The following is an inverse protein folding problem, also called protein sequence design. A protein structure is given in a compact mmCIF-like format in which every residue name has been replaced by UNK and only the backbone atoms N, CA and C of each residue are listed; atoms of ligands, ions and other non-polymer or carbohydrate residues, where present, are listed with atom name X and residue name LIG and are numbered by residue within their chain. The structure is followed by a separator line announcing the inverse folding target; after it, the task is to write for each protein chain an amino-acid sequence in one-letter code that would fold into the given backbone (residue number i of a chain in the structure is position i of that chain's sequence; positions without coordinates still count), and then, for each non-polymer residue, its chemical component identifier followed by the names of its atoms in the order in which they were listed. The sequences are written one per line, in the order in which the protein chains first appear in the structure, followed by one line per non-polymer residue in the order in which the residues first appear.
data_IF_068991089087
#
_entry.id   IF_068991089087
#
_cell.length_a   1.000
_cell.length_b   1.000
_cell.length_c   1.000
_cell.angle_alpha   90.00
_cell.angle_beta   90.00
_cell.angle_gamma   90.00
#
_symmetry.space_group_name_H-M   'P 1'
#
loop_
_entity.id
_entity.type
_entity.pdbx_description
1 polymer ?
#
# COMPACT_ATOMS: atom_id res chain seq x y z
N UNK A 1 44.93 -26.34 0.81
CA UNK A 1 45.07 -25.64 -0.41
C UNK A 1 44.19 -26.83 -1.05
N UNK A 2 43.48 -26.63 -1.57
CA UNK A 2 43.52 -27.72 -3.12
C UNK A 2 43.72 -26.87 -3.89
N UNK A 3 45.24 -27.64 -4.67
CA UNK A 3 45.90 -26.81 -5.95
C UNK A 3 44.84 -26.62 -6.95
N UNK A 4 44.46 -25.41 -7.69
CA UNK A 4 43.33 -25.36 -8.44
C UNK A 4 43.30 -26.37 -9.37
N UNK A 5 44.57 -26.48 -10.17
CA UNK A 5 45.09 -27.64 -11.26
C UNK A 5 44.65 -29.16 -10.68
N UNK A 6 44.45 -29.71 -9.40
CA UNK A 6 44.44 -30.38 -8.67
C UNK A 6 42.65 -30.52 -9.05
N UNK A 7 42.00 -30.07 -8.55
CA UNK A 7 40.50 -29.69 -9.03
C UNK A 7 39.98 -29.77 -9.91
N UNK A 8 40.75 -29.06 -10.74
CA UNK A 8 40.74 -29.27 -12.51
C UNK A 8 40.45 -31.14 -13.10
N UNK A 9 41.93 -31.52 -12.19
CA UNK A 9 42.31 -32.86 -13.01
C UNK A 9 41.16 -33.79 -11.83
N UNK A 10 40.72 -33.56 -10.98
CA UNK A 10 40.01 -34.36 -10.38
C UNK A 10 38.12 -34.67 -10.58
N UNK A 11 37.87 -33.37 -11.07
CA UNK A 11 36.73 -33.11 -12.30
C UNK A 11 36.57 -33.29 -13.58
N UNK A 12 37.99 -33.29 -14.00
CA UNK A 12 37.57 -34.26 -15.60
C UNK A 12 37.75 -35.39 -15.35
N UNK A 13 38.80 -36.23 -14.26
CA UNK A 13 38.64 -38.00 -14.08
C UNK A 13 37.47 -38.31 -14.15
N UNK A 14 36.37 -37.16 -12.96
CA UNK A 14 35.15 -37.53 -12.71
C UNK A 14 34.27 -37.30 -13.89
N UNK A 15 34.55 -36.76 -14.63
CA UNK A 15 33.45 -36.57 -16.13
C UNK A 15 34.09 -38.06 -16.95
N UNK A 16 35.61 -37.99 -17.00
CA UNK A 16 35.68 -39.30 -17.61
C UNK A 16 34.95 -40.38 -17.12
N UNK A 17 35.48 -40.73 -15.69
CA UNK A 17 35.06 -41.88 -14.86
C UNK A 17 33.19 -41.90 -15.77
N UNK A 18 32.11 -40.63 -15.33
CA UNK A 18 31.36 -41.31 -15.59
C UNK A 18 30.79 -41.47 -17.15
N UNK A 19 31.60 -41.12 -17.88
CA UNK A 19 31.42 -41.36 -19.14
C UNK A 19 31.44 -42.92 -20.00
N UNK A 20 32.62 -43.45 -18.82
CA UNK A 20 33.04 -45.09 -18.94
C UNK A 20 32.24 -46.15 -18.65
N UNK A 21 31.77 -45.38 -17.66
CA UNK A 21 30.57 -45.90 -16.33
C UNK A 21 28.91 -45.89 -17.65
N UNK A 22 28.71 -44.95 -18.00
CA UNK A 22 27.58 -44.75 -18.89
C UNK A 22 28.02 -45.63 -20.41
N UNK A 23 28.68 -45.84 -21.16
CA UNK A 23 29.47 -46.31 -21.81
C UNK A 23 29.35 -47.74 -21.77
N UNK A 24 29.75 -47.78 -20.22
CA UNK A 24 29.72 -49.77 -20.06
C UNK A 24 28.10 -50.27 -20.14
N UNK A 25 27.48 -49.52 -19.67
CA UNK A 25 26.21 -49.19 -19.22
C UNK A 25 25.32 -50.33 -20.86
N UNK A 26 25.52 -48.83 -21.31
CA UNK A 26 25.44 -48.92 -23.09
C UNK A 26 25.27 -49.81 -23.62
N UNK A 27 26.63 -50.10 -23.39
CA UNK A 27 27.09 -51.65 -23.86
C UNK A 27 26.68 -52.78 -23.07
N UNK A 28 26.27 -52.86 -21.98
CA UNK A 28 25.55 -53.64 -21.09
C UNK A 28 24.63 -54.51 -21.62
N UNK A 29 23.44 -53.67 -21.67
CA UNK A 29 22.12 -53.39 -21.98
C UNK A 29 21.70 -53.59 -23.75
N UNK A 30 22.63 -52.94 -24.28
CA UNK A 30 22.48 -53.88 -25.53
C UNK A 30 22.76 -55.25 -25.70
N UNK A 31 24.05 -55.41 -25.25
CA UNK A 31 24.28 -56.71 -25.24
C UNK A 31 23.39 -57.98 -24.55
N UNK A 32 22.35 -57.47 -23.61
CA UNK A 32 21.39 -58.21 -23.43
C UNK A 32 19.80 -57.88 -24.10
N UNK A 33 19.92 -56.85 -24.96
CA UNK A 33 19.14 -56.36 -25.81
C UNK A 33 19.09 -58.01 -27.19
N UNK A 34 20.56 -57.67 -27.62
CA UNK A 34 20.92 -59.08 -28.54
C UNK A 34 20.75 -60.56 -28.19
N UNK A 35 21.16 -60.44 -26.68
CA UNK A 35 20.66 -61.66 -26.30
C UNK A 35 19.01 -62.06 -26.32
N UNK A 36 17.84 -61.28 -25.98
CA UNK A 36 16.65 -61.52 -25.25
C UNK A 36 15.85 -61.31 -27.25
N UNK A 37 16.67 -60.45 -28.29
CA UNK A 37 16.23 -60.95 -30.01
C UNK A 37 16.72 -61.83 -30.12
N UNK A 38 17.32 -62.38 -29.76
CA UNK A 38 18.16 -64.05 -30.46
C UNK A 38 17.38 -65.10 -29.70
N UNK A 39 17.03 -64.96 -28.48
CA UNK A 39 15.94 -66.05 -27.73
C UNK A 39 14.87 -65.80 -28.31
N UNK A 40 13.88 -64.52 -28.82
CA UNK A 40 12.73 -64.22 -29.46
C UNK A 40 12.79 -64.73 -30.68
N UNK A 41 13.32 -64.61 -31.58
CA UNK A 41 14.04 -65.44 -32.89
C UNK A 41 13.76 -66.90 -33.05
N UNK A 42 14.76 -67.55 -32.00
CA UNK A 42 14.47 -68.97 -31.41
C UNK A 42 13.24 -69.66 -30.94
N UNK A 43 12.51 -68.73 -30.10
CA UNK A 43 11.69 -69.21 -29.79
C UNK A 43 9.91 -69.15 -30.68
N UNK A 44 10.28 -68.20 -31.58
CA UNK A 44 9.28 -67.49 -32.98
C UNK A 44 9.19 -69.14 -33.58
N UNK A 45 9.41 -69.98 -34.20
CA UNK A 45 8.69 -70.68 -34.81
C UNK A 45 8.11 -72.33 -33.73
N UNK A 46 8.27 -72.02 -32.74
CA UNK A 46 7.89 -72.60 -31.80
C UNK A 46 6.36 -72.28 -30.90
N UNK A 47 6.61 -70.94 -30.90
CA UNK A 47 4.92 -69.97 -30.93
C UNK A 47 3.77 -70.42 -32.34
N UNK A 48 4.99 -70.41 -33.22
CA UNK A 48 3.79 -70.79 -34.56
C UNK A 48 3.08 -71.34 -34.58
N UNK A 49 3.82 -72.45 -34.12
CA UNK A 49 3.10 -73.87 -34.18
C UNK A 49 1.90 -74.44 -33.04
N UNK A 50 2.20 -73.49 -31.84
CA UNK A 50 1.09 -73.88 -30.81
C UNK A 50 -0.16 -72.47 -31.31
N UNK A 51 0.36 -71.59 -32.01
CA UNK A 51 -0.67 -70.68 -32.51
C UNK A 51 -1.62 -71.40 -33.23
N UNK A 52 -0.76 -72.38 -34.43
CA UNK A 52 -2.07 -73.37 -35.46
C UNK A 52 -3.31 -74.22 -34.60
N UNK A 53 -3.34 -74.39 -33.19
CA UNK A 53 -3.72 -75.10 -32.31
C UNK A 53 -5.15 -73.64 -32.24
N UNK A 54 -4.89 -72.67 -32.06
CA UNK A 54 -5.97 -71.81 -31.89
C UNK A 54 -7.19 -71.82 -32.91
N UNK A 55 -6.39 -71.94 -34.08
CA UNK A 55 -7.04 -71.84 -35.34
C UNK A 55 -7.68 -73.23 -35.41
N UNK A 56 -7.17 -74.39 -34.91
CA UNK A 56 -7.66 -75.69 -35.01
C UNK A 56 -9.00 -76.01 -34.18
N UNK A 57 -9.20 -74.83 -33.06
CA UNK A 57 -9.92 -75.07 -32.07
C UNK A 57 -11.00 -74.07 -32.82
N UNK A 58 -10.83 -72.97 -33.60
CA UNK A 58 -11.89 -72.28 -34.57
C UNK A 58 -12.72 -73.03 -35.60
N UNK A 59 -11.92 -74.14 -36.11
CA UNK A 59 -12.13 -74.69 -37.33
C UNK A 59 -12.96 -76.34 -36.40
N UNK A 60 -12.50 -76.73 -35.22
CA UNK A 60 -13.42 -77.52 -34.59
C UNK A 60 -14.72 -77.97 -33.41
N UNK A 61 -14.82 -75.98 -33.53
CA UNK A 61 -15.77 -75.66 -32.42
C UNK A 61 -17.10 -75.24 -33.71
N UNK A 62 -16.40 -74.80 -35.35
CA UNK A 62 -17.72 -74.33 -35.65
C UNK A 62 -18.35 -75.86 -36.74
N UNK A 63 -17.13 -77.03 -36.33
CA UNK A 63 -17.82 -78.35 -36.55
C UNK A 63 -17.91 -78.70 -35.35
N UNK A 64 -19.60 -79.10 -34.92
CA UNK A 64 -20.02 -79.49 -33.33
C UNK A 64 -19.66 -81.07 -32.79
N UNK A 65 -18.52 -81.76 -34.01
CA UNK A 65 -18.21 -82.74 -34.23
C UNK A 65 -17.68 -83.49 -32.68
N UNK A 66 -17.20 -82.66 -31.62
CA UNK A 66 -16.89 -83.06 -30.37
C UNK A 66 -18.51 -83.47 -29.80
N UNK A 67 -19.38 -82.72 -29.85
CA UNK A 67 -20.57 -82.88 -28.72
C UNK A 67 -21.49 -83.62 -30.15
N UNK A 68 -21.99 -83.59 -30.66
CA UNK A 68 -22.66 -84.06 -32.15
C UNK A 68 -22.52 -85.48 -31.88
N UNK A 69 -21.22 -85.94 -32.24
CA UNK A 69 -20.70 -87.36 -32.40
C UNK A 69 -21.28 -88.48 -31.35
N UNK A 70 -21.42 -87.91 -29.82
CA UNK A 70 -22.48 -88.95 -29.13
C UNK A 70 -23.63 -88.97 -28.99
N UNK A 71 -24.24 -88.23 -29.09
CA UNK A 71 -25.69 -87.75 -29.17
C UNK A 71 -26.01 -88.59 -31.21
N UNK A 72 -25.31 -88.38 -32.25
CA UNK A 72 -25.67 -89.48 -33.61
C UNK A 72 -25.75 -90.91 -33.16
N UNK A 73 -24.36 -91.42 -32.63
CA UNK A 73 -24.46 -92.77 -31.94
C UNK A 73 -25.81 -93.50 -31.31
N UNK A 74 -26.71 -92.17 -30.57
CA UNK A 74 -27.56 -92.88 -30.00
C UNK A 74 -28.49 -92.92 -30.88
N UNK A 75 -29.00 -91.90 -31.60
CA UNK A 75 -29.88 -91.59 -32.93
C UNK A 75 -29.20 -92.57 -33.30
N UNK A 76 -28.69 -93.18 -34.35
CA UNK A 76 -28.24 -93.83 -35.06
C UNK A 76 -28.41 -95.75 -34.33
N UNK A 77 -28.71 -95.76 -32.69
CA UNK A 77 -28.64 -96.90 -32.20
C UNK A 77 -30.22 -96.73 -31.85
N UNK A 78 -31.10 -95.73 -31.96
CA UNK A 78 -32.45 -96.13 -31.84
C UNK A 78 -33.26 -96.51 -33.50
N UNK A 79 -32.44 -96.21 -34.47
CA UNK A 79 -32.62 -96.08 -36.12
C UNK A 79 -32.32 -97.85 -36.07
N UNK A 80 -31.07 -98.60 -35.33
CA UNK A 80 -31.35 -99.77 -35.50
C UNK A 80 -31.68 -100.73 -35.09
N UNK A 81 -32.02 -100.70 -33.84
CA UNK A 81 -32.86 -101.40 -32.81
C UNK A 81 -34.15 -101.27 -32.89
N UNK A 82 -34.96 -100.30 -33.43
CA UNK A 82 -36.16 -99.76 -33.75
C UNK A 82 -37.01 -100.74 -34.28
N UNK A 83 -36.91 -102.03 -34.59
CA UNK A 83 -37.66 -103.23 -34.94
C UNK A 83 -37.67 -104.29 -34.06
N UNK A 84 -37.17 -104.18 -32.88
CA UNK A 84 -37.33 -104.73 -31.63
C UNK A 84 -38.43 -104.40 -30.95
N UNK A 85 -39.21 -105.52 -30.09
CA UNK A 85 -40.23 -105.35 -29.53
C UNK A 85 -40.10 -104.36 -27.79
N UNK A 86 -40.84 -103.45 -28.10
CA UNK A 86 -40.75 -102.29 -26.81
C UNK A 86 -40.23 -102.57 -25.48
N UNK A 87 -40.50 -103.96 -24.94
CA UNK A 87 -39.98 -104.08 -23.80
C UNK A 87 -38.56 -104.77 -24.00
N UNK A 88 -38.39 -104.94 -24.75
CA UNK A 88 -36.86 -105.85 -24.94
C UNK A 88 -36.24 -104.52 -25.74
N UNK A 89 -36.27 -103.75 -26.12
CA UNK A 89 -36.09 -102.36 -27.11
C UNK A 89 -35.32 -101.31 -25.56
N UNK A 90 -36.57 -101.70 -24.50
CA UNK A 90 -35.68 -100.19 -23.30
C UNK A 90 -35.19 -101.11 -22.46
N UNK A 91 -34.79 -102.73 -22.57
CA UNK A 91 -34.01 -102.96 -21.48
C UNK A 91 -32.50 -102.93 -22.02
N UNK A 92 -32.52 -103.42 -23.59
CA UNK A 92 -31.51 -102.91 -24.19
C UNK A 92 -31.04 -101.42 -24.08
N UNK A 93 -31.81 -100.63 -24.31
CA UNK A 93 -31.01 -98.91 -24.43
C UNK A 93 -30.84 -98.83 -22.68
N UNK A 94 -31.32 -99.65 -21.32
CA UNK A 94 -30.58 -99.31 -20.04
C UNK A 94 -28.93 -100.00 -20.19
N UNK A 95 -28.95 -101.09 -20.69
CA UNK A 95 -27.95 -101.89 -21.01
C UNK A 95 -26.68 -101.03 -21.84
N UNK A 96 -27.49 -99.81 -22.74
CA UNK A 96 -26.16 -99.41 -23.90
C UNK A 96 -25.94 -98.06 -22.74
N UNK A 97 -26.30 -97.61 -21.83
CA UNK A 97 -26.08 -96.59 -20.97
C UNK A 97 -25.70 -97.30 -19.91
N UNK A 98 -25.35 -98.10 -19.39
CA UNK A 98 -24.61 -98.82 -18.13
C UNK A 98 -23.02 -98.87 -18.75
N UNK A 99 -22.15 -98.80 -17.34
CA UNK A 99 -20.83 -98.44 -18.32
C UNK A 99 -19.86 -99.81 -17.35
N UNK A 100 -18.90 -99.90 -17.83
CA UNK A 100 -18.01 -100.69 -16.89
C UNK A 100 -17.54 -100.18 -16.03
N UNK A 101 -17.44 -100.45 -14.48
CA UNK A 101 -16.95 -100.38 -13.50
C UNK A 101 -15.02 -100.25 -13.74
N UNK A 102 -14.77 -99.59 -14.69
CA UNK A 102 -12.78 -99.36 -14.50
C UNK A 102 -12.20 -99.09 -13.37
N UNK A 103 -11.53 -99.50 -13.12
CA UNK A 103 -10.73 -99.45 -11.56
C UNK A 103 -10.05 -97.64 -12.07
N UNK A 104 -10.27 -96.90 -11.25
CA UNK A 104 -8.98 -95.21 -11.60
C UNK A 104 -7.82 -95.97 -11.04
N UNK A 105 -7.46 -95.39 -12.64
CA UNK A 105 -5.85 -95.71 -12.87
C UNK A 105 -5.37 -94.38 -12.02
N UNK A 106 -5.30 -93.87 -11.00
CA UNK A 106 -4.44 -93.02 -10.08
C UNK A 106 -3.16 -92.35 -11.47
N UNK A 107 -3.10 -91.92 -12.06
CA UNK A 107 -1.88 -91.80 -12.92
C UNK A 107 -0.46 -90.99 -12.07
N UNK A 108 0.15 -91.90 -11.30
CA UNK A 108 1.17 -91.03 -10.28
C UNK A 108 1.65 -89.91 -11.16
N UNK A 109 1.30 -88.66 -10.70
CA UNK A 109 1.86 -87.40 -11.16
C UNK A 109 3.69 -86.76 -10.89
N UNK A 110 4.57 -87.63 -11.36
CA UNK A 110 6.24 -87.58 -10.92
C UNK A 110 6.59 -88.02 -12.31
N UNK A 111 6.63 -87.52 -13.32
CA UNK A 111 7.55 -87.64 -14.50
C UNK A 111 7.54 -86.25 -14.89
N UNK A 112 8.94 -85.42 -14.67
CA UNK A 112 9.42 -84.52 -14.69
C UNK A 112 9.89 -83.87 -16.05
N UNK A 113 9.36 -84.55 -17.32
CA UNK A 113 8.33 -83.61 -18.34
C UNK A 113 7.71 -82.92 -18.89
N UNK A 114 7.49 -81.87 -18.50
CA UNK A 114 6.10 -80.84 -18.97
C UNK A 114 5.76 -80.75 -20.42
N UNK A 115 6.03 -81.70 -21.12
CA UNK A 115 6.00 -81.24 -22.79
C UNK A 115 4.99 -81.96 -23.51
N UNK A 116 4.98 -83.84 -22.55
CA UNK A 116 3.90 -85.13 -23.15
C UNK A 116 3.46 -85.95 -21.87
N UNK A 117 2.43 -85.32 -21.35
CA UNK A 117 1.71 -85.74 -20.68
C UNK A 117 0.14 -87.17 -21.29
N UNK A 118 0.12 -86.82 -22.72
CA UNK A 118 -0.64 -88.07 -22.83
C UNK A 118 0.38 -88.94 -24.25
N UNK A 119 0.77 -89.64 -24.11
CA UNK A 119 1.53 -90.95 -25.63
C UNK A 119 0.60 -91.19 -25.84
N UNK A 120 0.54 -91.71 -26.90
CA UNK A 120 -0.20 -92.30 -28.15
C UNK A 120 -0.32 -93.88 -27.64
N UNK A 121 0.38 -94.03 -26.99
CA UNK A 121 1.11 -95.69 -26.00
C UNK A 121 -0.46 -95.59 -24.91
N UNK A 122 -0.09 -94.21 -23.71
CA UNK A 122 -0.93 -94.15 -22.91
C UNK A 122 -2.64 -94.40 -22.89
N UNK A 123 -2.94 -94.10 -24.46
CA UNK A 123 -4.04 -93.82 -25.27
C UNK A 123 -4.83 -95.71 -25.36
N UNK A 124 -4.14 -96.32 -26.00
CA UNK A 124 -3.63 -98.01 -26.40
C UNK A 124 -4.06 -98.42 -25.29
N UNK A 125 -3.52 -98.65 -24.55
CA UNK A 125 -3.38 -99.27 -22.92
C UNK A 125 -4.67 -98.98 -22.30
N UNK A 126 -5.23 -97.94 -21.69
CA UNK A 126 -6.33 -97.41 -21.67
C UNK A 126 -7.67 -97.90 -22.10
N UNK A 127 -7.63 -97.86 -23.49
CA UNK A 127 -8.86 -98.68 -24.11
C UNK A 127 -8.14 -99.64 -24.11
N UNK A 128 -7.35 -100.86 -24.06
CA UNK A 128 -6.87 -102.08 -24.20
C UNK A 128 -7.79 -102.52 -22.82
N UNK A 129 -7.22 -101.77 -21.55
CA UNK A 129 -7.91 -102.11 -20.46
C UNK A 129 -9.73 -102.37 -20.27
N UNK A 130 -10.00 -101.27 -21.24
CA UNK A 130 -11.82 -100.81 -21.12
C UNK A 130 -12.23 -101.84 -21.99
N UNK A 131 -11.77 -102.61 -22.97
CA UNK A 131 -12.44 -103.26 -23.81
C UNK A 131 -12.07 -104.97 -23.01
N UNK A 132 -11.30 -105.18 -22.54
CA UNK A 132 -11.16 -105.68 -21.22
C UNK A 132 -12.42 -106.25 -20.14
N UNK A 133 -12.68 -104.93 -19.84
CA UNK A 133 -14.02 -104.79 -18.91
C UNK A 133 -15.36 -104.81 -19.77
N UNK A 134 -15.28 -104.80 -20.84
CA UNK A 134 -16.00 -104.88 -21.89
C UNK A 134 -16.28 -106.28 -22.41
N UNK A 135 -15.15 -107.38 -22.09
CA UNK A 135 -15.82 -108.85 -22.24
C UNK A 135 -16.44 -109.08 -21.14
N UNK A 136 -16.56 -108.65 -19.86
CA UNK A 136 -17.20 -109.43 -18.71
C UNK A 136 -18.79 -109.13 -19.35
N UNK A 137 -19.13 -107.83 -19.32
CA UNK A 137 -20.05 -107.19 -19.97
C UNK A 137 -21.24 -107.42 -21.17
N UNK A 138 -20.41 -107.88 -21.93
CA UNK A 138 -20.74 -108.57 -22.46
C UNK A 138 -21.28 -110.62 -22.94
N UNK A 139 -20.63 -110.94 -21.88
CA UNK A 139 -21.30 -112.24 -21.35
C UNK A 139 -22.15 -112.90 -22.36
N UNK A 140 -23.04 -113.36 -22.46
CA UNK A 140 -24.36 -114.57 -22.66
C UNK A 140 -25.05 -114.35 -21.50
N UNK A 141 -24.38 -114.35 -20.56
CA UNK A 141 -24.99 -114.26 -18.88
C UNK A 141 -26.22 -113.30 -18.50
N UNK A 142 -25.65 -112.04 -19.40
CA UNK A 142 -26.19 -110.61 -19.29
C UNK A 142 -27.30 -110.43 -20.49
N UNK A 143 -27.69 -111.51 -20.80
CA UNK A 143 -28.49 -111.85 -22.63
C UNK A 143 -30.19 -111.62 -21.96
N UNK A 144 -31.10 -110.53 -22.39
CA UNK A 144 -32.26 -110.47 -21.70
C UNK A 144 -32.75 -112.08 -22.45
N UNK A 145 -33.66 -112.44 -21.45
CA UNK A 145 -34.32 -113.82 -21.83
C UNK A 145 -35.50 -113.13 -23.21
N UNK A 146 -35.06 -114.34 -24.53
CA UNK A 146 -35.81 -113.96 -25.44
C UNK A 146 -35.52 -113.02 -26.71
N UNK A 147 -33.88 -112.74 -26.70
CA UNK A 147 -33.48 -111.82 -27.95
C UNK A 147 -32.04 -113.36 -28.79
N UNK A 148 -32.55 -112.56 -30.22
CA UNK A 148 -31.90 -113.38 -30.85
C UNK A 148 -30.31 -113.23 -30.67
N UNK A 149 -29.15 -114.64 -30.86
CA UNK A 149 -27.81 -114.43 -30.54
C UNK A 149 -27.07 -113.25 -31.74
N UNK A 150 -27.64 -113.06 -32.80
CA UNK A 150 -27.25 -112.51 -33.93
C UNK A 150 -27.29 -111.05 -33.33
N UNK A 151 -28.79 -110.61 -33.08
CA UNK A 151 -29.05 -109.10 -32.41
C UNK A 151 -28.43 -108.91 -31.20
N UNK A 152 -27.98 -109.68 -30.38
CA UNK A 152 -27.14 -109.64 -28.86
C UNK A 152 -25.55 -109.35 -29.12
N UNK A 153 -25.03 -109.84 -30.45
CA UNK A 153 -24.03 -109.63 -31.33
C UNK A 153 -23.82 -108.25 -32.02
N UNK A 154 -24.70 -107.66 -32.68
CA UNK A 154 -24.95 -106.39 -33.04
C UNK A 154 -24.85 -105.26 -31.83
N UNK A 155 -25.72 -105.72 -30.84
CA UNK A 155 -25.79 -104.82 -29.79
C UNK A 155 -24.47 -104.37 -29.12
N UNK A 156 -23.58 -105.61 -28.88
CA UNK A 156 -22.72 -106.18 -27.85
C UNK A 156 -21.27 -104.96 -29.43
N UNK A 157 -21.53 -105.32 -30.23
CA UNK A 157 -20.42 -104.22 -31.09
C UNK A 157 -20.86 -102.85 -31.18
N UNK A 158 -22.16 -102.21 -31.26
CA UNK A 158 -22.98 -101.00 -31.13
C UNK A 158 -22.21 -100.03 -29.87
N UNK A 159 -22.54 -101.12 -28.61
CA UNK A 159 -22.16 -100.94 -27.63
C UNK A 159 -20.85 -100.24 -27.56
N UNK A 160 -19.92 -101.08 -27.31
CA UNK A 160 -18.21 -101.50 -27.84
C UNK A 160 -18.04 -100.29 -28.84
N UNK A 161 -18.58 -100.04 -29.80
CA UNK A 161 -18.34 -98.70 -30.47
C UNK A 161 -18.45 -97.49 -30.13
N UNK A 162 -19.47 -97.19 -29.24
CA UNK A 162 -19.71 -96.31 -28.54
C UNK A 162 -19.31 -96.25 -27.65
N UNK A 163 -18.27 -96.87 -27.17
CA UNK A 163 -17.60 -96.51 -25.71
C UNK A 163 -16.22 -95.89 -26.33
N UNK A 164 -15.95 -96.56 -27.24
CA UNK A 164 -14.49 -96.19 -28.13
C UNK A 164 -14.28 -95.21 -28.44
N UNK A 165 -15.40 -94.62 -29.22
CA UNK A 165 -15.53 -93.55 -29.75
C UNK A 165 -15.93 -92.59 -28.83
N UNK A 166 -16.74 -92.60 -27.83
CA UNK A 166 -16.13 -91.61 -26.53
C UNK A 166 -14.96 -91.70 -25.67
N UNK A 167 -14.38 -92.30 -25.67
CA UNK A 167 -12.83 -92.61 -24.82
C UNK A 167 -12.26 -91.74 -25.55
N UNK A 168 -12.31 -91.89 -27.00
CA UNK A 168 -11.63 -91.44 -28.09
C UNK A 168 -11.67 -89.62 -28.37
N UNK A 169 -13.06 -89.21 -28.02
CA UNK A 169 -13.52 -87.96 -27.81
C UNK A 169 -12.86 -87.31 -26.29
N UNK A 170 -13.13 -88.17 -25.23
CA UNK A 170 -12.17 -88.06 -23.50
C UNK A 170 -10.73 -87.58 -24.60
N UNK A 171 -10.22 -88.58 -24.67
CA UNK A 171 -8.60 -88.46 -24.96
C UNK A 171 -8.35 -87.39 -26.16
N UNK A 172 -8.85 -86.82 -26.92
CA UNK A 172 -8.66 -85.86 -27.74
C UNK A 172 -9.26 -84.47 -27.07
N UNK A 173 -9.88 -84.48 -26.44
CA UNK A 173 -10.64 -83.05 -25.35
C UNK A 173 -9.11 -82.91 -24.34
N UNK A 174 -8.70 -84.03 -23.67
CA UNK A 174 -7.72 -83.55 -22.77
C UNK A 174 -6.26 -82.82 -23.29
N UNK A 175 -5.84 -84.02 -24.80
CA UNK A 175 -4.70 -83.49 -25.78
C UNK A 175 -4.70 -82.03 -25.94
N UNK A 176 -6.18 -81.42 -26.51
CA UNK A 176 -6.56 -80.55 -26.96
C UNK A 176 -6.29 -79.33 -25.56
N UNK A 177 -6.88 -79.67 -24.34
CA UNK A 177 -6.85 -78.70 -23.58
C UNK A 177 -5.07 -78.77 -22.88
N UNK A 178 -4.38 -80.10 -22.88
CA UNK A 178 -2.74 -79.73 -22.64
C UNK A 178 -2.43 -79.03 -23.58
N UNK A 179 -2.88 -78.66 -25.19
CA UNK A 179 -2.24 -77.84 -26.29
C UNK A 179 -2.33 -76.65 -25.60
N UNK A 180 -3.91 -76.19 -25.30
CA UNK A 180 -3.88 -74.81 -25.11
C UNK A 180 -3.49 -74.04 -23.49
N UNK A 181 -3.07 -75.39 -22.58
CA UNK A 181 -2.41 -74.39 -21.58
C UNK A 181 -0.85 -74.20 -21.96
N UNK A 182 -0.31 -75.48 -22.62
CA UNK A 182 1.25 -74.96 -23.31
C UNK A 182 1.05 -73.36 -24.17
N UNK A 183 0.29 -73.79 -24.77
CA UNK A 183 0.05 -72.03 -25.91
C UNK A 183 -0.16 -70.80 -25.21
N UNK A 184 -1.22 -71.17 -24.23
CA UNK A 184 -1.22 -69.64 -23.39
C UNK A 184 -0.41 -69.71 -22.02
N UNK A 185 0.53 -70.17 -21.79
CA UNK A 185 1.84 -70.48 -21.17
C UNK A 185 3.09 -69.45 -22.16
N UNK A 186 3.06 -69.80 -23.36
CA UNK A 186 3.65 -69.60 -24.59
C UNK A 186 3.51 -67.75 -24.89
N UNK A 187 2.18 -67.66 -25.09
CA UNK A 187 1.90 -66.61 -24.56
C UNK A 187 2.14 -65.47 -24.28
N UNK A 188 1.87 -65.82 -22.35
CA UNK A 188 2.51 -65.40 -21.08
C UNK A 188 3.68 -64.91 -21.23
N UNK A 189 5.11 -66.16 -21.78
CA UNK A 189 6.25 -66.02 -21.32
C UNK A 189 6.61 -64.73 -23.02
N UNK A 190 6.43 -64.78 -23.72
CA UNK A 190 6.13 -63.90 -25.11
C UNK A 190 5.70 -62.21 -24.51
N UNK A 191 4.48 -62.41 -23.85
CA UNK A 191 4.30 -60.86 -23.57
C UNK A 191 5.67 -60.37 -22.41
N UNK A 192 5.59 -61.49 -21.43
CA UNK A 192 6.42 -60.62 -20.70
C UNK A 192 7.92 -60.74 -21.37
N UNK A 193 8.51 -60.91 -22.43
CA UNK A 193 10.19 -61.03 -22.99
C UNK A 193 9.63 -59.69 -23.69
N UNK A 194 8.51 -58.98 -24.29
CA UNK A 194 8.01 -57.99 -24.92
C UNK A 194 7.94 -56.97 -24.01
N UNK A 195 7.56 -56.96 -22.73
CA UNK A 195 7.69 -55.91 -21.91
C UNK A 195 9.11 -55.95 -21.14
N UNK A 196 9.80 -56.47 -21.13
CA UNK A 196 11.40 -56.73 -20.86
C UNK A 196 12.50 -55.87 -21.73
N UNK A 197 11.46 -56.38 -23.39
CA UNK A 197 12.64 -55.97 -24.19
C UNK A 197 12.38 -54.00 -24.60
N UNK A 198 10.71 -53.59 -24.34
CA UNK A 198 10.48 -52.96 -24.37
C UNK A 198 10.83 -52.04 -22.89
N UNK A 199 10.97 -52.59 -21.74
CA UNK A 199 11.74 -51.61 -20.62
C UNK A 199 13.08 -50.98 -20.47
N UNK A 200 13.78 -52.01 -21.62
CA UNK A 200 15.36 -51.92 -22.12
C UNK A 200 15.49 -50.82 -22.65
N UNK A 201 14.55 -50.83 -24.40
CA UNK A 201 14.68 -50.10 -24.98
C UNK A 201 14.69 -48.29 -24.28
N UNK A 202 13.57 -48.28 -23.54
CA UNK A 202 12.98 -47.18 -22.98
C UNK A 202 13.92 -46.98 -22.09
N UNK A 203 15.13 -47.59 -20.95
CA UNK A 203 16.42 -47.24 -20.42
C UNK A 203 17.63 -46.94 -21.20
N UNK A 204 17.90 -47.53 -22.32
CA UNK A 204 18.77 -46.88 -23.07
C UNK A 204 18.53 -45.78 -23.81
N UNK A 205 17.23 -45.03 -24.07
CA UNK A 205 16.89 -44.20 -24.57
C UNK A 205 17.21 -43.08 -23.69
N UNK A 206 17.05 -42.90 -22.58
CA UNK A 206 16.89 -42.68 -21.66
C UNK A 206 18.72 -42.41 -20.77
N UNK A 207 19.37 -43.35 -21.22
CA UNK A 207 20.87 -42.92 -21.35
C UNK A 207 21.02 -42.42 -22.13
N UNK A 208 21.03 -42.31 -23.28
CA UNK A 208 21.61 -41.97 -24.48
C UNK A 208 21.10 -40.25 -24.37
N UNK A 209 19.91 -39.87 -23.65
CA UNK A 209 19.33 -38.78 -23.58
C UNK A 209 20.54 -38.15 -22.37
N UNK A 210 21.21 -38.76 -21.38
CA UNK A 210 21.70 -38.25 -19.92
C UNK A 210 23.23 -38.39 -20.82
N UNK A 211 23.74 -39.10 -21.47
CA UNK A 211 25.21 -39.02 -22.55
C UNK A 211 25.24 -37.61 -23.24
N UNK A 212 23.83 -37.38 -23.39
CA UNK A 212 23.83 -36.40 -24.79
C UNK A 212 23.98 -35.23 -23.96
N UNK A 213 23.38 -34.83 -22.56
CA UNK A 213 23.41 -33.87 -21.85
C UNK A 213 24.79 -33.35 -20.81
N UNK A 214 25.41 -34.74 -20.40
CA UNK A 214 26.86 -34.58 -20.17
C UNK A 214 28.11 -34.44 -21.49
N UNK A 215 27.76 -34.36 -22.14
CA UNK A 215 28.35 -34.06 -23.30
C UNK A 215 28.27 -32.86 -23.86
N UNK A 216 27.46 -32.02 -23.79
CA UNK A 216 27.00 -30.47 -24.16
C UNK A 216 27.17 -29.73 -22.75
N UNK A 217 26.85 -30.57 -21.70
CA UNK A 217 27.06 -29.51 -20.29
C UNK A 217 28.53 -29.64 -19.65
N UNK A 218 29.20 -28.95 -20.51
CA UNK A 218 30.85 -28.71 -20.11
C UNK A 218 30.85 -27.79 -19.16
N UNK A 219 31.51 -28.54 -18.04
CA UNK A 219 31.95 -28.22 -16.61
C UNK A 219 32.95 -26.85 -16.52
N UNK A 220 32.97 -25.59 -16.38
CA UNK A 220 33.74 -24.63 -16.76
C UNK A 220 33.74 -24.04 -15.07
N UNK A 221 35.48 -24.44 -14.91
CA UNK A 221 35.55 -23.30 -13.35
C UNK A 221 35.74 -22.06 -13.79
N UNK A 222 35.16 -20.54 -13.01
CA UNK A 222 35.30 -19.58 -12.93
C UNK A 222 35.96 -19.39 -11.76
N UNK A 223 37.26 -18.67 -11.63
CA UNK A 223 37.50 -17.72 -10.67
C UNK A 223 37.17 -16.40 -10.19
N UNK A 224 36.33 -16.29 -9.53
CA UNK A 224 35.77 -14.82 -8.90
C UNK A 224 36.22 -14.44 -7.82
N UNK A 225 36.32 -12.99 -7.68
CA UNK A 225 37.11 -12.47 -6.55
C UNK A 225 35.40 -12.42 -5.15
N UNK A 226 36.12 -12.40 -4.20
CA UNK A 226 34.95 -11.76 -3.12
C UNK A 226 34.26 -10.27 -3.89
N UNK A 227 33.03 -10.57 -3.28
CA UNK A 227 32.50 -9.07 -3.95
C UNK A 227 31.75 -9.40 -5.61
N UNK A 228 32.31 -10.28 -5.70
CA UNK A 228 31.40 -10.53 -7.37
C UNK A 228 30.41 -11.66 -7.26
N UNK A 229 30.71 -12.46 -6.06
CA UNK A 229 29.88 -13.19 -5.35
C UNK A 229 28.76 -13.05 -4.29
N UNK A 230 27.23 -12.99 -4.57
CA UNK A 230 26.71 -12.12 -3.92
C UNK A 230 25.43 -13.37 -3.30
N UNK A 231 26.27 -13.98 -2.49
CA UNK A 231 25.95 -15.27 -1.95
C UNK A 231 26.25 -15.37 -0.06
N UNK A 232 25.27 -15.71 0.44
CA UNK A 232 25.57 -15.96 1.95
C UNK A 232 26.51 -16.71 2.47
N UNK A 233 27.76 -16.44 3.36
CA UNK A 233 28.63 -17.25 3.19
C UNK A 233 28.29 -18.63 4.40
N UNK A 234 28.25 -19.24 3.98
CA UNK A 234 27.96 -20.59 5.04
C UNK A 234 29.74 -21.57 5.08
N UNK A 235 29.63 -21.60 6.04
CA UNK A 235 31.02 -22.37 5.90
C UNK A 235 31.43 -23.56 5.47
N UNK A 236 30.41 -24.20 4.42
CA UNK A 236 30.59 -24.40 2.77
C UNK A 236 29.79 -23.58 2.09
N UNK A 237 29.98 -23.28 1.58
CA UNK A 237 29.36 -22.59 0.32
C UNK A 237 28.71 -23.34 -0.65
N UNK A 238 27.34 -23.40 -0.32
CA UNK A 238 26.93 -23.65 -1.58
C UNK A 238 26.27 -22.90 -2.43
N UNK A 239 26.91 -23.48 -4.08
CA UNK A 239 26.58 -22.77 -4.64
C UNK A 239 25.30 -23.28 -6.23
N UNK A 240 24.44 -24.14 -5.16
CA UNK A 240 22.93 -24.92 -5.82
C UNK A 240 21.54 -24.20 -6.44
N UNK A 241 21.95 -22.59 -6.07
CA UNK A 241 20.94 -21.59 -6.33
C UNK A 241 21.85 -20.63 -7.06
N UNK A 242 22.74 -20.67 -7.39
CA UNK A 242 23.53 -19.69 -7.98
C UNK A 242 23.80 -19.48 -9.10
N UNK A 243 23.35 -18.33 -9.77
CA UNK A 243 23.44 -17.73 -11.64
C UNK A 243 24.17 -16.96 -11.69
N UNK A 244 24.97 -17.04 -12.84
CA UNK A 244 25.89 -16.18 -13.40
C UNK A 244 25.25 -15.18 -14.24
N UNK A 245 25.38 -13.97 -13.96
CA UNK A 245 24.92 -12.98 -14.67
C UNK A 245 25.82 -12.13 -15.35
N UNK A 246 25.78 -11.75 -16.30
CA UNK A 246 26.47 -10.68 -17.44
C UNK A 246 26.95 -10.04 -16.77
N UNK A 247 28.24 -9.11 -16.16
CA UNK A 247 28.56 -7.32 -15.69
C UNK A 247 27.47 -7.00 -16.42
N UNK A 248 27.38 -6.77 -17.51
CA UNK A 248 27.07 -5.13 -18.56
C UNK A 248 25.57 -5.08 -17.73
N UNK A 249 24.81 -6.50 -17.57
CA UNK A 249 23.23 -6.17 -17.40
C UNK A 249 23.57 -5.43 -15.93
N UNK A 250 24.37 -5.50 -14.94
CA UNK A 250 24.32 -4.97 -13.83
C UNK A 250 24.67 -3.40 -14.06
N UNK A 251 25.62 -3.19 -14.64
CA UNK A 251 26.14 -2.28 -15.08
C UNK A 251 24.92 -1.14 -15.28
N UNK A 252 24.67 -2.04 -16.27
CA UNK A 252 23.34 -1.38 -16.72
C UNK A 252 22.25 -0.50 -16.35
N UNK A 253 21.94 -1.42 -15.51
CA UNK A 253 20.82 -1.19 -14.13
C UNK A 253 21.21 0.28 -13.49
N UNK A 254 22.85 0.16 -13.01
CA UNK A 254 23.59 0.74 -12.20
C UNK A 254 23.56 2.21 -12.93
N UNK A 255 23.81 2.05 -13.65
CA UNK A 255 23.61 3.46 -14.78
C UNK A 255 21.88 4.27 -14.68
N UNK A 256 21.27 2.76 -15.18
CA UNK A 256 20.18 3.29 -14.84
C UNK A 256 19.28 3.89 -13.46
N UNK A 257 19.58 3.58 -12.58
CA UNK A 257 19.71 4.00 -10.81
C UNK A 257 20.23 5.41 -10.77
N UNK A 258 21.40 5.46 -11.18
CA UNK A 258 22.06 6.41 -11.14
C UNK A 258 21.34 7.95 -11.77
N UNK A 259 21.31 7.62 -13.12
CA UNK A 259 20.36 8.66 -14.09
C UNK A 259 19.46 9.23 -13.07
N UNK A 260 18.09 7.99 -12.86
CA UNK A 260 17.18 8.33 -11.85
C UNK A 260 17.33 9.05 -10.58
N UNK A 261 18.40 8.39 -9.82
CA UNK A 261 18.67 9.45 -8.87
C UNK A 261 19.60 10.74 -9.10
N UNK A 262 19.75 11.13 -10.33
CA UNK A 262 20.07 12.48 -10.59
C UNK A 262 18.87 13.36 -10.99
N UNK A 263 17.60 12.64 -11.63
CA UNK A 263 16.47 13.51 -11.71
C UNK A 263 15.92 13.75 -10.44
N UNK A 264 15.84 13.12 -9.64
CA UNK A 264 15.14 12.81 -8.41
C UNK A 264 15.77 14.37 -7.58
N UNK A 265 17.41 14.49 -7.50
CA UNK A 265 18.12 15.48 -6.89
C UNK A 265 17.99 16.30 -7.93
N UNK A 266 17.64 16.56 -9.19
CA UNK A 266 17.32 17.59 -10.17
C UNK A 266 15.68 18.53 -9.63
N UNK A 267 14.73 17.37 -9.28
CA UNK A 267 13.69 17.80 -9.10
C UNK A 267 13.40 18.57 -7.73
N UNK A 268 14.29 18.05 -6.33
CA UNK A 268 14.59 18.33 -5.33
C UNK A 268 15.21 19.87 -5.13
N UNK A 269 15.82 20.31 -6.27
CA UNK A 269 16.60 21.55 -6.37
C UNK A 269 15.76 22.56 -6.62
N UNK A 270 15.10 22.24 -7.78
CA UNK A 270 14.42 22.81 -8.30
C UNK A 270 13.29 23.13 -7.58
N UNK A 271 12.55 22.19 -6.78
CA UNK A 271 11.54 22.59 -5.83
C UNK A 271 12.24 23.58 -4.24
N UNK A 272 12.97 23.01 -3.86
CA UNK A 272 14.04 24.66 -3.30
C UNK A 272 14.01 25.57 -3.74
N UNK A 273 14.45 25.66 -4.78
CA UNK A 273 14.43 27.15 -5.33
C UNK A 273 13.12 27.92 -5.72
N UNK A 274 12.17 26.69 -6.42
CA UNK A 274 10.85 27.64 -6.58
C UNK A 274 10.49 27.81 -5.03
N UNK A 275 10.61 27.18 -3.57
CA UNK A 275 10.27 27.06 -2.64
C UNK A 275 11.14 28.58 -1.52
N UNK A 276 12.13 28.79 -2.35
CA UNK A 276 12.60 30.17 -1.58
C UNK A 276 12.40 31.38 -2.50
N UNK A 277 11.85 30.93 -3.49
CA UNK A 277 11.09 32.16 -4.69
C UNK A 277 9.46 32.57 -3.89
N UNK A 278 9.63 31.54 -3.17
CA UNK A 278 7.79 32.29 -2.95
C UNK A 278 8.18 32.65 -1.68
N UNK A 279 8.51 32.85 -0.49
CA UNK A 279 9.23 33.07 0.72
C UNK A 279 9.87 34.59 0.17
N UNK A 280 10.70 34.65 -1.13
CA UNK A 280 10.76 36.07 -1.34
C UNK A 280 9.65 36.46 -1.86
N UNK A 281 8.77 36.53 -2.74
CA UNK A 281 7.88 36.88 -3.12
C UNK A 281 6.73 37.37 -1.91
N UNK A 282 6.69 36.69 -0.74
CA UNK A 282 5.88 36.83 0.19
C UNK A 282 6.61 37.93 0.72
N UNK A 283 8.32 38.09 1.73
CA UNK A 283 8.55 39.01 1.36
C UNK A 283 8.33 40.71 1.10
N UNK A 284 8.25 40.49 -0.12
CA UNK A 284 8.25 41.77 -1.01
C UNK A 284 6.77 41.92 -0.83
N UNK A 285 5.97 41.42 -1.08
CA UNK A 285 4.58 41.33 -1.06
C UNK A 285 4.31 41.90 0.60
N UNK A 286 5.07 41.87 1.93
CA UNK A 286 4.52 42.63 3.02
C UNK A 286 5.65 43.84 3.24
N UNK A 287 6.75 43.85 2.36
CA UNK A 287 7.15 45.32 2.75
C UNK A 287 6.71 46.22 1.38
N UNK A 288 5.61 45.74 0.77
CA UNK A 288 4.84 46.85 -0.15
C UNK A 288 3.68 47.07 1.07
N UNK A 289 2.86 46.35 1.42
CA UNK A 289 1.70 46.29 2.39
C UNK A 289 2.24 47.07 3.37
N UNK A 290 3.41 47.38 3.59
CA UNK A 290 3.94 47.98 5.24
C UNK A 290 4.31 49.54 4.32
N UNK A 291 5.12 49.66 3.18
CA UNK A 291 4.98 50.82 2.44
C UNK A 291 3.59 51.10 2.21
N UNK A 292 2.75 50.61 2.11
CA UNK A 292 1.09 51.45 1.62
C UNK A 292 0.79 51.76 3.01
N UNK A 293 0.62 50.92 3.91
CA UNK A 293 0.53 51.86 5.44
C UNK A 293 0.84 52.76 5.78
N UNK A 294 2.38 53.26 5.76
CA UNK A 294 3.06 54.09 5.97
C UNK A 294 2.81 55.15 5.70
N UNK A 295 2.73 54.89 4.25
CA UNK A 295 1.85 56.28 2.93
C UNK A 295 0.05 56.43 3.63
N UNK A 296 -0.41 55.66 3.84
CA UNK A 296 -1.66 55.67 4.05
C UNK A 296 -1.70 56.74 5.62
N UNK A 297 -0.84 56.32 6.95
CA UNK A 297 -0.45 57.08 8.05
C UNK A 297 0.11 58.59 7.41
N UNK A 298 0.89 58.60 6.58
CA UNK A 298 1.32 60.13 6.28
C UNK A 298 0.38 60.82 5.72
N UNK A 299 -0.32 60.23 4.78
CA UNK A 299 -1.76 61.39 4.41
C UNK A 299 -2.69 61.73 5.01
N UNK A 300 -2.95 60.66 6.11
CA UNK A 300 -3.79 60.62 7.53
C UNK A 300 -3.22 61.94 8.43
N UNK A 301 -2.02 62.00 8.23
CA UNK A 301 -1.27 63.31 9.14
C UNK A 301 -1.22 64.38 8.80
N UNK A 302 -1.07 64.29 7.44
CA UNK A 302 -1.42 65.53 6.25
C UNK A 302 -2.71 66.23 7.14
N UNK A 303 -3.71 65.16 6.11
CA UNK A 303 -5.04 65.76 6.75
C UNK A 303 -4.89 66.36 7.89
N UNK A 304 -4.65 65.78 8.91
CA UNK A 304 -5.02 66.11 10.57
C UNK A 304 -3.94 66.72 10.91
N UNK A 305 -2.71 67.60 10.21
CA UNK A 305 -2.00 68.26 10.48
C UNK A 305 -2.60 70.07 10.69
N UNK A 306 -2.55 70.56 12.16
CA UNK A 306 -3.13 72.04 12.17
C UNK A 306 -2.32 72.45 11.13
N UNK A 307 -2.58 73.50 10.33
CA UNK A 307 -2.04 74.45 9.38
C UNK A 307 -2.47 75.76 9.95
N UNK A 308 -1.20 76.08 10.91
CA UNK A 308 -0.82 77.63 11.28
C UNK A 308 -1.56 78.46 10.11
N UNK A 309 -1.74 79.76 10.27
CA UNK A 309 -2.66 80.71 9.43
C UNK A 309 -1.67 81.20 8.70
N UNK A 310 -0.15 81.66 9.45
CA UNK A 310 0.67 81.92 9.09
C UNK A 310 1.22 80.90 7.86
N UNK A 311 1.22 79.59 7.51
CA UNK A 311 1.49 78.37 6.55
C UNK A 311 0.71 78.59 5.86
N UNK A 312 -0.81 78.67 5.96
CA UNK A 312 -2.04 79.29 5.11
C UNK A 312 -1.75 80.59 4.25
N UNK A 313 -1.25 81.56 4.78
CA UNK A 313 -1.04 83.00 4.12
C UNK A 313 0.18 82.40 3.26
N UNK A 314 1.61 82.06 3.86
CA UNK A 314 2.24 81.70 2.68
C UNK A 314 2.18 80.68 1.59
N UNK A 315 1.33 79.28 1.50
CA UNK A 315 0.98 78.80 0.74
C UNK A 315 -0.38 79.72 -0.58
N UNK A 316 -0.46 80.40 -0.04
CA UNK A 316 -1.61 80.95 -0.76
C UNK A 316 -1.88 82.22 -1.43
N UNK A 317 -0.46 82.84 -1.29
CA UNK A 317 -0.03 84.11 -1.67
C UNK A 317 1.17 84.12 -2.23
N UNK A 318 1.37 84.69 -3.95
CA UNK A 318 2.54 84.04 -4.78
C UNK A 318 3.54 84.87 -4.21
N UNK A 319 3.19 85.90 -3.38
CA UNK A 319 4.28 86.92 -2.96
C UNK A 319 4.24 87.19 -1.38
N UNK A 320 4.51 85.99 -0.77
CA UNK A 320 4.23 86.05 0.64
C UNK A 320 5.33 87.11 1.30
N UNK A 321 6.73 87.35 0.81
CA UNK A 321 7.45 87.85 0.92
C UNK A 321 7.14 89.55 0.90
N UNK A 322 6.59 90.03 -0.39
CA UNK A 322 5.90 91.05 -0.94
C UNK A 322 4.85 91.76 0.32
N UNK A 323 3.99 90.58 0.90
CA UNK A 323 2.64 90.81 2.00
C UNK A 323 2.99 90.78 2.92
N UNK A 324 4.20 90.53 3.33
CA UNK A 324 4.72 90.20 4.88
C UNK A 324 5.37 91.85 4.14
N UNK A 325 6.09 92.03 4.10
CA UNK A 325 6.56 93.38 4.00
C UNK A 325 5.64 94.04 4.10
N UNK A 326 4.66 94.38 3.42
CA UNK A 326 4.03 95.36 3.71
C UNK A 326 3.04 95.47 4.54
N UNK A 327 2.52 94.26 4.83
CA UNK A 327 1.66 94.09 6.55
C UNK A 327 3.07 94.69 7.70
N UNK A 328 4.42 94.03 7.76
CA UNK A 328 4.82 94.73 8.59
C UNK A 328 5.43 96.42 8.60
N UNK A 329 5.40 97.20 7.11
CA UNK A 329 5.42 98.42 7.43
C UNK A 329 4.34 99.13 7.59
N UNK A 330 3.32 98.34 7.57
CA UNK A 330 1.66 98.90 8.27
C UNK A 330 2.20 98.74 9.50
N UNK A 331 2.49 98.01 10.37
CA UNK A 331 2.89 97.50 11.61
C UNK A 331 3.24 98.90 12.21
N UNK A 332 4.73 99.14 11.50
CA UNK A 332 5.69 99.99 11.75
C UNK A 332 5.25 101.41 11.51
N UNK A 333 4.81 101.42 10.31
CA UNK A 333 4.21 103.38 10.51
C UNK A 333 2.99 103.31 11.55
N UNK A 334 2.09 102.12 12.02
CA UNK A 334 1.10 102.33 13.23
C UNK A 334 1.90 102.22 14.57
N UNK A 335 2.77 101.88 15.11
CA UNK A 335 3.83 101.88 15.50
C UNK A 335 4.47 103.21 16.12
N UNK A 336 4.90 104.25 14.79
CA UNK A 336 5.50 105.22 14.99
C UNK A 336 4.74 106.12 14.67
N UNK A 337 3.44 106.07 14.84
CA UNK A 337 2.36 107.07 14.74
C UNK A 337 2.24 107.01 16.53
N UNK A 338 1.73 105.58 17.15
CA UNK A 338 1.34 105.31 18.63
C UNK A 338 2.63 106.28 19.22
N UNK A 339 3.93 105.72 18.66
CA UNK A 339 4.86 106.91 19.55
C UNK A 339 5.40 107.83 19.65
N UNK A 340 4.47 108.43 18.51
CA UNK A 340 4.97 109.92 18.33
C UNK A 340 3.14 110.41 18.91
N UNK A 341 2.67 109.83 19.47
CA UNK A 341 1.19 109.99 20.16
C UNK A 341 1.35 109.98 21.82
N UNK A 342 2.32 108.77 21.91
CA UNK A 342 2.67 108.74 23.04
C UNK A 342 4.01 109.60 23.85
N UNK A 343 4.70 110.00 22.99
CA UNK A 343 5.75 111.43 23.30
C UNK A 343 4.92 112.41 23.24
N UNK A 344 4.08 112.48 22.74
CA UNK A 344 3.03 114.30 22.79
C UNK A 344 2.48 114.02 24.27
N UNK A 345 1.69 112.96 24.54
CA UNK A 345 1.36 112.51 25.85
C UNK A 345 1.79 112.75 26.81
N UNK A 346 3.35 112.28 27.13
CA UNK A 346 4.08 112.17 28.27
C UNK A 346 4.62 113.76 28.25
N UNK A 347 4.84 114.63 27.33
CA UNK A 347 5.07 116.04 27.29
C UNK A 347 4.53 117.00 27.44
N UNK A 348 2.73 116.72 27.65
CA UNK A 348 2.26 117.08 28.39
C UNK A 348 1.96 116.49 29.44
N UNK A 349 1.74 115.46 29.48
CA UNK A 349 2.05 115.32 31.40
C UNK A 349 2.97 115.57 32.21
N UNK A 350 4.25 116.14 31.75
CA UNK A 350 5.06 116.64 32.02
C UNK A 350 4.84 118.27 32.39
N UNK A 351 4.28 118.69 31.09
CA UNK A 351 3.97 120.31 31.72
C UNK A 351 2.85 120.33 32.74
N UNK A 352 1.90 119.78 32.84
CA UNK A 352 0.60 119.46 33.67
C UNK A 352 1.57 119.61 35.29
N UNK A 353 2.26 118.14 35.31
CA UNK A 353 3.55 118.18 36.68
C UNK A 353 3.73 119.35 37.11
N UNK A 354 4.70 120.03 35.79
CA UNK A 354 5.36 121.47 36.62
C UNK A 354 4.25 122.08 36.49
N UNK A 355 3.38 122.16 36.52
CA UNK A 355 2.10 123.48 36.82
C UNK A 355 1.79 123.11 38.04
N UNK A 356 1.32 121.77 38.49
CA UNK A 356 1.04 121.53 39.83
C UNK A 356 2.11 121.55 40.62
N UNK A 357 3.36 121.35 40.25
CA UNK A 357 4.59 121.53 41.41
C UNK A 357 5.05 122.90 41.67
N UNK A 358 4.63 124.03 40.77
CA UNK A 358 4.36 125.73 40.98
C UNK A 358 3.15 125.65 41.91
N UNK A 359 1.94 125.40 41.65
CA UNK A 359 0.86 125.39 42.68
C UNK A 359 1.03 124.60 44.14
N UNK A 360 1.66 123.67 44.05
CA UNK A 360 1.45 123.13 44.93
C UNK A 360 2.93 123.82 46.53
N UNK A 361 3.78 124.27 45.29
CA UNK A 361 4.66 125.47 46.35
C UNK A 361 4.33 127.02 46.45
N UNK A 362 3.12 127.57 45.47
CA UNK A 362 2.58 128.19 46.10
C UNK A 362 1.97 128.24 47.19
N UNK A 363 1.62 127.00 47.57
CA UNK A 363 0.12 127.08 48.38
C UNK A 363 0.81 126.09 49.90
N UNK A 364 2.41 125.65 49.33
CA UNK A 364 3.04 125.53 50.78
C UNK A 364 3.33 127.01 51.22
N UNK A 365 3.88 127.80 50.27
CA UNK A 365 4.23 128.79 50.62
C UNK A 365 3.05 130.05 51.77
N UNK A 366 2.11 129.67 51.06
CA UNK A 366 0.73 130.33 52.10
C UNK A 366 0.77 129.55 52.81
N UNK A 367 0.55 128.37 53.05
CA UNK A 367 0.33 127.65 54.03
C UNK A 367 1.38 127.60 55.59
N UNK A 368 3.16 128.42 54.91
CA UNK A 368 3.59 128.77 55.99
C UNK A 368 3.48 129.89 56.23
N UNK A 369 2.99 131.14 55.79
CA UNK A 369 2.56 132.40 55.83
C UNK A 369 1.50 132.30 56.95
N UNK A 370 0.79 131.38 56.70
CA UNK A 370 -0.54 131.13 57.81
C UNK A 370 -0.60 130.65 59.15
N UNK A 371 0.69 130.10 58.48
CA UNK A 371 0.83 129.28 60.29
C UNK A 371 1.86 130.54 60.82
N UNK A 372 2.81 131.26 60.25
CA UNK A 372 3.64 132.26 61.01
C UNK A 372 2.35 132.69 61.49
N UNK A 373 1.33 133.80 61.15
CA UNK A 373 0.12 134.41 61.47
C UNK A 373 -0.38 133.47 62.69
N UNK A 374 -0.85 131.86 62.80
CA UNK A 374 -1.32 131.61 63.50
C UNK A 374 -0.35 131.40 64.68
N UNK A 375 0.57 131.47 64.94
CA UNK A 375 2.05 131.42 65.91
C UNK A 375 1.71 132.80 66.15
N UNK A 376 2.03 133.82 65.50
CA UNK A 376 1.94 135.38 66.15
C UNK A 376 0.41 134.97 66.89
N UNK A 377 -0.60 134.98 66.49
CA UNK A 377 -1.86 134.96 66.99
C UNK A 377 -2.09 134.01 68.10
N UNK A 378 -1.34 132.97 68.27
CA UNK A 378 -1.35 131.91 69.49
C UNK A 378 -0.43 132.93 70.26
N UNK A 379 0.75 133.76 70.63
CA UNK A 379 1.33 134.25 71.20
C UNK A 379 0.30 135.89 72.04
N UNK A 380 -0.12 136.12 70.64
CA UNK A 380 -1.03 137.28 71.13
C UNK A 380 -2.36 136.63 72.25
N UNK A 381 -2.58 135.41 71.79
CA UNK A 381 -3.80 134.87 72.65
C UNK A 381 -3.23 134.72 74.31
N UNK A 382 -2.18 133.66 74.34
CA UNK A 382 -1.28 133.55 75.57
C UNK A 382 -1.01 134.91 76.09
N UNK A 383 -0.46 135.86 75.29
CA UNK A 383 -0.72 137.36 76.21
C UNK A 383 -1.52 138.09 76.79
N UNK A 384 -2.79 138.05 75.68
CA UNK A 384 -4.29 138.38 76.23
C UNK A 384 -4.42 137.25 77.38
N UNK A 385 -4.02 136.04 77.42
CA UNK A 385 -4.99 134.85 78.42
C UNK A 385 -3.91 135.07 79.46
N UNK A 386 -2.72 135.59 79.76
CA UNK A 386 -1.37 136.01 81.36
C UNK A 386 -2.57 137.08 81.15
N UNK A 387 -2.61 138.28 80.77
CA UNK A 387 -3.11 139.41 81.20
C UNK A 387 -4.64 139.30 81.79
N UNK A 388 -5.22 138.31 81.43
CA UNK A 388 -6.84 138.01 81.86
C UNK A 388 -6.04 137.87 83.05
N UNK A 389 -5.45 136.83 83.41
CA UNK A 389 -5.10 136.15 84.44
C UNK A 389 -4.59 136.36 85.60
N UNK A 390 -3.71 137.32 84.94
CA UNK A 390 -3.11 138.59 86.24
C UNK A 390 -4.20 139.93 86.74
N UNK A 391 -4.72 140.00 85.76
CA UNK A 391 -6.10 141.21 86.05
C UNK A 391 -7.28 140.83 86.87
N UNK A 392 -7.23 139.32 87.09
CA UNK A 392 -8.38 139.19 88.01
C UNK A 392 -10.44 139.40 87.88
N UNK A 393 -10.02 139.75 86.65
CA UNK A 393 -11.69 140.15 85.76
C UNK A 393 -12.12 138.93 85.49
N UNK A 394 -12.45 137.59 85.70
CA UNK A 394 -12.86 136.61 85.33
C UNK A 394 -13.84 136.61 85.67
N UNK A 395 -14.78 137.56 87.16
CA UNK A 395 -16.42 137.45 86.87
C UNK A 395 -17.06 138.54 86.29
N UNK A 396 -16.23 139.59 85.83
CA UNK A 396 -16.50 140.17 85.11
C UNK A 396 -16.48 140.66 83.32
N UNK A 397 -15.50 139.50 83.06
CA UNK A 397 -15.29 139.40 81.43
C UNK A 397 -16.63 137.79 81.23
N UNK A 398 -16.85 136.90 81.77
CA UNK A 398 -17.75 135.93 81.72
C UNK A 398 -19.21 136.52 81.56
N UNK A 399 -19.20 137.39 82.83
CA UNK A 399 -20.78 138.68 82.40
C UNK A 399 -21.08 139.58 80.87
N UNK A 400 -20.22 140.01 80.60
CA UNK A 400 -19.96 140.63 79.63
C UNK A 400 -19.71 140.00 78.72
N UNK A 401 -19.02 138.72 78.50
CA UNK A 401 -19.01 137.79 77.23
C UNK A 401 -20.51 136.99 77.13
N UNK A 402 -21.22 136.81 78.06
CA UNK A 402 -22.17 136.12 78.07
C UNK A 402 -23.42 137.16 77.08
N UNK A 403 -23.28 138.52 78.00
CA UNK A 403 -23.77 139.41 77.50
C UNK A 403 -24.00 140.31 75.55
N UNK A 404 -22.77 139.86 75.51
CA UNK A 404 -22.33 139.81 73.84
C UNK A 404 -22.54 138.93 72.88
N UNK A 405 -22.68 137.29 73.68
CA UNK A 405 -22.90 135.90 72.97
C UNK A 405 -24.91 136.55 72.90
N UNK A 406 -25.52 136.40 73.73
CA UNK A 406 -26.73 137.27 73.69
C UNK A 406 -27.38 138.45 72.75
N UNK A 407 -26.28 139.05 73.06
CA UNK A 407 -26.12 140.12 71.61
C UNK A 407 -26.36 139.58 70.14
N UNK A 408 -25.28 138.88 69.91
CA UNK A 408 -24.40 138.34 68.88
C UNK A 408 -25.81 137.31 68.28
N UNK A 409 -26.32 136.52 69.42
CA UNK A 409 -27.86 135.55 68.67
C UNK A 409 -28.93 136.61 68.28
N UNK A 410 -29.08 137.98 69.29
CA UNK A 410 -30.27 138.70 68.65
C UNK A 410 -29.59 139.32 67.65
N UNK A 411 -28.63 139.37 66.92
CA UNK A 411 -28.48 140.29 65.49
C UNK A 411 -28.09 138.94 64.65
N UNK A 412 -28.09 137.77 64.82
CA UNK A 412 -28.40 136.46 64.18
C UNK A 412 -29.38 136.29 64.03
N UNK A 413 -30.66 136.72 64.69
CA UNK A 413 -32.00 136.54 65.16
C UNK A 413 -32.74 137.65 63.72
N UNK A 414 -31.90 138.71 63.98
CA UNK A 414 -32.36 139.97 63.74
C UNK A 414 -31.89 140.01 61.65
N UNK A 415 -30.81 139.32 61.67
CA UNK A 415 -30.54 139.50 60.30
C UNK A 415 -31.10 138.36 59.48
N UNK A 416 -31.09 137.83 60.07
CA UNK A 416 -32.22 135.97 59.79
C UNK A 416 -33.53 136.77 59.19
N UNK A 417 -34.07 137.59 60.19
CA UNK A 417 -35.30 137.98 60.06
C UNK A 417 -35.69 139.10 58.77
N UNK A 418 -34.66 139.89 58.77
CA UNK A 418 -34.23 140.86 57.63
C UNK A 418 -34.14 139.95 56.61
N UNK A 419 -33.57 139.01 56.46
CA UNK A 419 -33.05 138.04 55.23
C UNK A 419 -34.33 137.84 54.97
N UNK A 420 -35.44 137.47 55.57
CA UNK A 420 -36.27 136.71 55.13
C UNK A 420 -37.57 138.05 54.71
N UNK A 421 -37.44 138.47 55.25
CA UNK A 421 -38.02 140.08 54.98
C UNK A 421 -37.43 140.53 53.29
N UNK A 422 -36.20 140.61 53.32
CA UNK A 422 -35.64 140.98 52.33
C UNK A 422 -35.89 140.09 50.71
N UNK A 423 -36.06 138.37 51.09
CA UNK A 423 -36.79 137.10 50.60
C UNK A 423 -38.35 137.97 49.99
N UNK A 424 -38.84 138.22 51.18
CA UNK A 424 -40.51 138.43 50.89
C UNK A 424 -40.08 139.74 49.97
N UNK A 425 -39.36 140.77 50.21
CA UNK A 425 -39.57 141.79 49.16
C UNK A 425 -38.85 141.67 47.79
N UNK A 426 -38.45 140.81 47.60
CA UNK A 426 -37.53 140.26 46.52
C UNK A 426 -38.85 139.10 45.95
N UNK A 427 -39.39 138.54 46.46
CA UNK A 427 -40.71 137.75 45.77
C UNK A 427 -41.28 138.69 45.39
N UNK A 428 -41.85 140.13 46.09
CA UNK A 428 -42.82 140.98 45.70
C UNK A 428 -42.16 141.98 44.72
N UNK A 429 -40.65 142.18 44.84
CA UNK A 429 -40.61 143.02 43.61
C UNK A 429 -40.53 142.04 41.99
N UNK A 430 -40.12 140.58 41.93
CA UNK A 430 -40.26 139.76 41.25
C UNK A 430 -41.90 139.62 40.60
N UNK A 431 -42.83 140.78 41.41
CA UNK A 431 -44.06 140.34 41.35
C UNK A 431 -44.91 141.34 40.19
N UNK A 432 -43.89 142.45 40.31
CA UNK A 432 -43.93 143.41 39.61
C UNK A 432 -42.62 144.42 38.73
N UNK A 433 -42.15 143.16 37.94
CA UNK A 433 -41.52 143.66 37.10
C UNK A 433 -41.60 142.64 35.55
#
# INVERSE_FOLDING_TARGET
IISQEELKIVNLIYALLLEEELDAREAGLHKFLMKKKKEKVTLYPVFLRYGQVDALKKNNINNNFFLSHPQSLEHDFIEQFAHTPDNLFEELLQLYKHRPETPRTETLLDTANPYVKGSAEDYQDAVSLLMKAMDELDSPEHMPSGLDQSVWAHFCLARRNKIKSEELVKWKALALAEMQACHQRRVAENEKMKSELENTFQELTWLQEEKMKLQQNLTVQFLLKQGQVELESTQIPEYSDAILIDRSVVEELNCTLAAQGEKKITAMVEFKDFSKGIIQLEWEHKKMKMQIQDLKEKARDIVILPISKDCQLFLTVHNYDTHIAQHLAGMEQSLGVMDKLHRKNVKNHQKKVRELKKCIRLKEQANYELSLQLKEMLVSVSERMHIFKAADTRDISEKITRQRYQEIVKQKYLRNLIREQEKQLAILQSETE
#
